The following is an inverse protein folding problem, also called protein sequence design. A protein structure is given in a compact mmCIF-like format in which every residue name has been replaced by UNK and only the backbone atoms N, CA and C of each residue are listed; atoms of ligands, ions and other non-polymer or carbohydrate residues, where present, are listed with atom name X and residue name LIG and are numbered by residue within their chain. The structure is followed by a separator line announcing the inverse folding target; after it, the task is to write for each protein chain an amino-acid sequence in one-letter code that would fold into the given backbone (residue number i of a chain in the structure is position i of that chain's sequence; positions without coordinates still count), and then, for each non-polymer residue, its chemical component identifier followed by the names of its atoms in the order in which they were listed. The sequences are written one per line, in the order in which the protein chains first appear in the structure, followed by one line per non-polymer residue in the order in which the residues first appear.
data_IF_539393105537
#
_entry.id   IF_539393105537
#
_cell.length_a   1.000
_cell.length_b   1.000
_cell.length_c   1.000
_cell.angle_alpha   90.00
_cell.angle_beta   90.00
_cell.angle_gamma   90.00
#
_symmetry.space_group_name_H-M   'P 1'
#
loop_
_entity.id
_entity.type
_entity.pdbx_description
1 polymer ?
#
# COMPACT_ATOMS: atom_id res chain seq x y z
N UNK A 1 -14.33 -8.60 -16.91
CA UNK A 1 -13.94 -8.13 -15.58
C UNK A 1 -13.17 -9.40 -14.64
N UNK A 2 -12.60 -8.78 -13.75
CA UNK A 2 -11.44 -9.71 -13.01
C UNK A 2 -12.25 -9.94 -11.84
N UNK A 3 -12.71 -10.68 -11.11
CA UNK A 3 -13.38 -10.64 -9.32
C UNK A 3 -11.98 -11.17 -8.46
N UNK A 4 -10.91 -12.12 -8.84
CA UNK A 4 -10.18 -12.94 -7.80
C UNK A 4 -9.20 -11.51 -7.56
N UNK A 5 -8.92 -11.02 -6.48
CA UNK A 5 -7.84 -9.85 -5.92
C UNK A 5 -7.38 -10.45 -4.80
N UNK A 6 -6.29 -10.01 -4.55
CA UNK A 6 -5.22 -9.63 -3.98
C UNK A 6 -4.60 -8.10 -3.55
N UNK A 7 -5.48 -7.23 -2.79
CA UNK A 7 -5.02 -6.13 -2.64
C UNK A 7 -3.61 -6.00 -1.23
N UNK A 8 -2.48 -5.90 -1.14
CA UNK A 8 -1.88 -5.58 -0.32
C UNK A 8 -2.27 -4.00 0.54
N UNK A 9 -2.61 -4.02 1.29
CA UNK A 9 -2.71 -2.37 1.96
C UNK A 9 -1.58 -2.35 2.73
N UNK A 10 -0.83 -1.55 1.97
CA UNK A 10 0.48 -0.66 2.72
C UNK A 10 -0.67 1.07 3.58
N UNK A 11 0.10 0.83 5.02
CA UNK A 11 -0.18 1.71 5.84
C UNK A 11 -0.24 3.82 5.14
N UNK A 12 -0.69 4.11 5.45
CA UNK A 12 -0.70 5.39 5.32
C UNK A 12 -0.72 6.05 3.41
N UNK A 13 -0.68 4.82 2.14
CA UNK A 13 -0.49 5.13 1.11
C UNK A 13 -2.36 5.59 0.35
N UNK A 14 -3.20 6.00 0.98
CA UNK A 14 -4.69 5.88 0.33
C UNK A 14 -5.06 4.68 0.00
N UNK A 15 -4.24 3.11 0.56
CA UNK A 15 -5.18 2.08 0.60
C UNK A 15 -6.66 2.11 0.89
N UNK A 16 -6.57 2.84 2.08
CA UNK A 16 -8.41 2.51 2.80
C UNK A 16 -9.44 3.14 1.54
N UNK A 17 -8.68 4.09 0.63
CA UNK A 17 -9.88 4.33 -0.28
C UNK A 17 -10.07 3.34 -1.49
N UNK A 18 -8.56 2.72 -1.77
CA UNK A 18 -8.95 1.44 -2.91
C UNK A 18 -9.51 0.53 -2.14
N UNK A 19 -9.19 0.54 -1.14
CA UNK A 19 -10.09 -1.11 -0.07
C UNK A 19 -11.79 -0.35 0.01
N UNK A 20 -12.45 0.34 0.08
CA UNK A 20 -13.89 0.82 -0.21
C UNK A 20 -14.18 0.85 -1.73
N UNK A 21 -13.35 1.27 -2.99
CA UNK A 21 -13.31 0.39 -4.07
C UNK A 21 -13.60 -1.05 -4.11
N UNK A 22 -12.71 -1.56 -3.64
CA UNK A 22 -13.17 -3.52 -3.37
C UNK A 22 -14.58 -3.68 -3.08
N UNK A 23 -14.63 -3.20 -1.99
CA UNK A 23 -15.93 -3.10 -0.99
C UNK A 23 -17.26 -3.14 -1.80
N UNK A 24 -17.11 -2.14 -2.55
CA UNK A 24 -18.23 -1.24 -3.20
C UNK A 24 -18.59 -2.64 -4.73
N UNK A 25 -17.25 -2.95 -4.86
CA UNK A 25 -17.41 -3.38 -6.57
C UNK A 25 -17.69 -5.15 -5.67
N UNK A 26 -17.35 -5.71 -4.91
CA UNK A 26 -17.67 -6.85 -4.52
C UNK A 26 -19.20 -7.14 -3.44
N UNK A 27 -19.73 -6.35 -3.37
CA UNK A 27 -20.37 -6.67 -2.53
C UNK A 27 -21.81 -6.37 -3.74
N UNK A 28 -21.34 -5.54 -5.09
CA UNK A 28 -22.26 -5.02 -6.42
C UNK A 28 -22.09 -6.19 -7.05
N UNK A 29 -21.20 -7.29 -6.84
CA UNK A 29 -20.85 -8.54 -7.72
C UNK A 29 -21.59 -9.54 -6.84
N UNK A 30 -21.61 -9.79 -5.80
CA UNK A 30 -22.00 -10.87 -4.73
C UNK A 30 -20.61 -11.58 -4.76
N UNK A 31 -19.48 -10.69 -4.50
CA UNK A 31 -18.09 -11.74 -4.23
C UNK A 31 -17.90 -11.99 -2.73
N UNK A 32 -17.16 -12.97 -2.48
CA UNK A 32 -16.69 -13.27 -0.86
C UNK A 32 -15.13 -12.62 -0.70
N UNK A 33 -15.31 -11.70 0.84
CA UNK A 33 -14.04 -11.25 1.21
C UNK A 33 -13.67 -12.16 2.10
N UNK A 34 -12.09 -12.15 2.13
CA UNK A 34 -11.76 -12.69 3.49
C UNK A 34 -10.92 -11.83 4.27
N UNK A 35 -12.31 -11.67 5.52
CA UNK A 35 -12.55 -11.00 6.38
C UNK A 35 -11.13 -11.61 7.55
N UNK A 36 -10.92 -10.77 8.59
CA UNK A 36 -10.06 -10.95 9.65
C UNK A 36 -11.21 -11.77 10.87
N UNK A 37 -10.80 -12.74 11.24
CA UNK A 37 -11.08 -13.58 12.24
C UNK A 37 -11.50 -12.98 13.03
N UNK A 38 -12.64 -12.58 14.05
CA UNK A 38 -13.11 -12.12 15.21
C UNK A 38 -13.66 -10.64 14.61
N UNK A 39 -13.65 -10.39 13.54
CA UNK A 39 -14.87 -8.94 13.14
C UNK A 39 -13.52 -7.87 13.47
N UNK A 40 -12.06 -8.17 13.92
CA UNK A 40 -11.11 -6.76 13.84
C UNK A 40 -11.01 -6.35 12.35
N UNK A 41 -9.96 -5.10 12.29
CA UNK A 41 -9.55 -4.50 11.26
C UNK A 41 -8.73 -4.94 10.22
N UNK A 42 -7.66 -5.49 11.03
CA UNK A 42 -6.48 -6.39 10.62
C UNK A 42 -6.39 -7.58 10.66
N UNK A 43 -5.26 -8.57 9.83
CA UNK A 43 -5.06 -9.89 9.53
C UNK A 43 -4.27 -10.02 10.28
N UNK A 44 -4.41 -9.85 11.69
CA UNK A 44 -3.03 -10.11 12.89
C UNK A 44 -1.92 -9.37 12.71
N UNK A 45 -1.61 -8.13 12.29
CA UNK A 45 -0.70 -7.28 12.15
C UNK A 45 -0.35 -6.89 13.62
N UNK A 46 0.55 -6.57 14.02
CA UNK A 46 1.93 -6.96 12.89
C UNK A 46 2.70 -7.96 12.55
N UNK A 47 2.59 -9.62 12.81
CA UNK A 47 2.73 -10.83 12.53
C UNK A 47 2.60 -10.81 11.11
N UNK A 48 3.30 -11.74 10.59
CA UNK A 48 3.36 -12.01 9.24
C UNK A 48 2.32 -12.88 8.72
N UNK A 49 1.37 -12.36 7.74
CA UNK A 49 -0.68 -13.02 8.01
C UNK A 49 0.09 -14.40 7.79
N UNK A 50 -1.09 -15.11 7.97
CA UNK A 50 -1.46 -16.74 7.63
C UNK A 50 -2.36 -16.81 7.64
N UNK A 51 -3.06 -17.58 7.25
CA UNK A 51 -4.31 -17.96 6.46
C UNK A 51 -5.24 -18.29 7.64
N UNK A 52 -4.83 -18.64 8.68
CA UNK A 52 -5.79 -19.15 9.70
C UNK A 52 -6.29 -17.96 10.07
N UNK A 53 -5.66 -16.63 9.58
CA UNK A 53 -6.55 -15.41 10.61
C UNK A 53 -7.62 -14.94 9.19
N UNK A 54 -7.94 -15.66 8.52
CA UNK A 54 -9.35 -15.51 8.07
C UNK A 54 -10.24 -16.21 8.08
N UNK A 55 -11.55 -15.49 8.55
CA UNK A 55 -13.18 -15.69 9.24
C UNK A 55 -13.35 -16.90 8.48
N UNK A 56 -13.44 -18.06 8.81
CA UNK A 56 -13.26 -19.25 7.72
C UNK A 56 -13.10 -19.87 6.83
N UNK A 57 -11.80 -19.37 7.33
CA UNK A 57 -10.99 -20.09 6.47
C UNK A 57 -10.52 -21.71 7.05
N UNK A 58 -10.87 -22.95 6.59
CA UNK A 58 -10.03 -24.26 6.95
C UNK A 58 -9.63 -25.48 5.73
N UNK A 59 -8.08 -25.36 6.28
CA UNK A 59 -7.30 -26.31 5.71
C UNK A 59 -7.87 -27.22 4.78
N UNK A 60 -8.81 -27.64 5.24
CA UNK A 60 -9.97 -29.16 4.89
C UNK A 60 -11.10 -28.49 3.88
N UNK A 61 -11.22 -27.76 3.68
CA UNK A 61 -12.05 -26.55 3.09
C UNK A 61 -11.63 -26.20 1.43
N UNK A 62 -11.83 -26.56 0.36
CA UNK A 62 -11.58 -26.00 -0.92
C UNK A 62 -12.22 -24.51 -0.83
N UNK A 63 -12.64 -23.93 -0.13
CA UNK A 63 -13.39 -22.74 -0.12
C UNK A 63 -12.70 -21.91 -0.10
N UNK A 64 -12.13 -20.65 -1.34
CA UNK A 64 -11.55 -19.78 -1.57
C UNK A 64 -12.27 -18.72 -1.97
N UNK A 65 -11.89 -17.40 -1.62
CA UNK A 65 -12.67 -16.14 -1.07
C UNK A 65 -12.12 -14.95 -2.70
N UNK A 66 -12.90 -14.62 -2.95
CA UNK A 66 -12.85 -13.82 -3.82
C UNK A 66 -11.63 -12.52 -3.50
N UNK A 67 -12.08 -11.80 -2.60
CA UNK A 67 -11.38 -10.31 -2.38
C UNK A 67 -10.80 -10.90 -0.88
N UNK A 68 -9.41 -10.39 -1.06
CA UNK A 68 -8.51 -10.35 0.21
C UNK A 68 -7.84 -8.76 0.23
N UNK A 69 -8.44 -8.30 1.26
CA UNK A 69 -8.00 -6.32 0.89
C UNK A 69 -7.89 -5.81 2.40
N UNK A 70 -7.64 -6.25 3.46
CA UNK A 70 -7.34 -6.16 4.55
C UNK A 70 -5.64 -6.22 4.75
N UNK A 71 -5.32 -4.79 6.10
CA UNK A 71 -3.50 -4.67 6.52
C UNK A 71 -3.52 -6.33 7.11
N UNK A 72 -2.13 -6.50 6.30
CA UNK A 72 -1.59 -7.71 6.97
C UNK A 72 -0.08 -7.47 6.71
N UNK A 73 0.95 -8.19 7.35
CA UNK A 73 2.49 -8.53 7.01
C UNK A 73 2.74 -9.79 5.87
N UNK A 74 2.63 -9.40 4.56
CA UNK A 74 2.86 -9.81 3.34
C UNK A 74 3.35 -10.75 3.46
N UNK A 75 3.14 -12.83 3.45
CA UNK A 75 3.18 -13.56 3.27
C UNK A 75 2.74 -14.45 2.11
N UNK A 76 3.29 -14.58 0.49
CA UNK A 76 2.90 -15.07 -0.09
C UNK A 76 2.42 -16.32 -0.31
N UNK A 77 3.14 -17.46 0.47
CA UNK A 77 2.65 -18.72 0.31
C UNK A 77 1.15 -19.08 0.92
N UNK A 78 1.20 -18.02 2.33
CA UNK A 78 0.02 -18.15 2.92
C UNK A 78 -1.24 -17.30 2.28
N UNK A 79 -1.11 -16.72 1.26
CA UNK A 79 -1.97 -15.74 0.67
C UNK A 79 -2.49 -16.56 -0.52
N UNK A 80 -1.78 -17.81 -1.11
CA UNK A 80 -2.45 -18.48 -2.06
C UNK A 80 -3.03 -19.35 -1.19
N UNK A 81 -2.99 -19.70 -0.15
CA UNK A 81 -4.12 -20.34 0.40
C UNK A 81 -5.69 -20.27 0.48
N UNK A 82 -5.71 -19.08 0.65
CA UNK A 82 -7.09 -18.03 0.88
C UNK A 82 -7.70 -17.57 -0.52
N UNK A 83 -6.66 -17.02 -1.51
CA UNK A 83 -7.86 -16.97 -2.55
C UNK A 83 -7.26 -18.04 -3.96
N UNK A 84 -7.74 -17.86 -4.90
CA UNK A 84 -7.63 -19.02 -6.56
C UNK A 84 -6.29 -18.48 -6.65
N UNK A 85 -5.44 -19.61 -7.37
CA UNK A 85 -4.44 -19.40 -8.06
C UNK A 85 -4.52 -17.97 -9.35
N UNK A 86 -5.57 -18.05 -9.70
CA UNK A 86 -5.65 -17.24 -11.00
C UNK A 86 -6.01 -15.45 -10.63
N UNK A 87 -5.69 -15.35 -9.08
CA UNK A 87 -6.10 -14.27 -8.35
C UNK A 87 -5.26 -12.96 -9.12
N UNK A 88 -5.53 -11.70 -9.23
CA UNK A 88 -4.56 -10.60 -9.72
C UNK A 88 -4.08 -9.78 -8.39
N UNK A 89 -3.04 -9.91 -8.19
CA UNK A 89 -2.12 -9.16 -6.84
C UNK A 89 -1.66 -7.90 -7.08
N UNK A 90 -2.17 -7.06 -6.55
CA UNK A 90 -1.39 -5.35 -6.45
C UNK A 90 -1.63 -4.77 -5.54
N UNK A 91 -0.76 -3.76 -5.14
CA UNK A 91 -0.67 -3.02 -4.09
C UNK A 91 -0.64 -1.16 -4.53
N UNK A 92 -0.16 -0.43 -3.51
CA UNK A 92 -0.29 0.86 -3.67
C UNK A 92 0.67 1.73 -2.29
N UNK A 93 1.76 2.20 -3.59
CA UNK A 93 3.08 2.69 -2.75
C UNK A 93 2.78 4.27 -2.42
N UNK A 94 3.68 4.99 -1.45
CA UNK A 94 3.73 6.06 -1.35
C UNK A 94 5.36 6.84 -1.13
N UNK A 95 5.56 8.04 -1.52
CA UNK A 95 6.99 8.35 -1.17
C UNK A 95 7.25 8.62 -0.10
N UNK A 96 8.48 7.57 0.67
CA UNK A 96 8.53 7.56 1.67
C UNK A 96 8.66 8.67 2.49
N UNK A 97 8.95 9.67 1.85
CA UNK A 97 9.31 11.30 2.87
C UNK A 97 7.48 11.24 3.10
N UNK A 98 6.37 11.65 2.28
CA UNK A 98 5.27 11.92 2.36
C UNK A 98 4.45 11.09 3.54
N UNK A 99 5.50 9.19 3.30
CA UNK A 99 4.43 8.28 4.04
C UNK A 99 5.38 8.64 5.62
N UNK A 100 6.55 8.62 5.82
CA UNK A 100 6.73 9.23 7.29
C UNK A 100 6.16 10.10 7.56
N UNK A 101 6.10 11.12 6.53
CA UNK A 101 5.36 12.12 7.88
C UNK A 101 3.85 11.84 8.11
N UNK A 102 3.06 11.48 7.52
CA UNK A 102 1.97 11.19 7.85
C UNK A 102 2.13 9.95 8.80
N UNK A 103 3.24 8.45 8.78
CA UNK A 103 3.21 8.19 9.81
C UNK A 103 3.79 8.60 11.02
N UNK A 104 4.47 9.52 11.03
CA UNK A 104 5.07 10.12 12.50
C UNK A 104 3.79 11.00 13.34
N UNK A 105 2.84 11.71 12.30
CA UNK A 105 1.37 12.33 13.16
C UNK A 105 0.39 11.04 13.27
N UNK A 106 0.24 9.99 12.20
CA UNK A 106 -0.96 9.41 12.78
C UNK A 106 -0.55 8.00 13.83
N UNK A 107 1.12 7.83 14.40
CA UNK A 107 1.32 6.86 15.26
C UNK A 107 2.08 7.56 16.05
N UNK A 108 1.64 8.70 16.50
CA UNK A 108 2.67 9.89 17.71
C UNK A 108 2.40 8.75 18.62
N UNK A 109 1.63 8.03 19.55
CA UNK A 109 1.88 7.43 20.62
C UNK A 109 2.72 5.95 20.27
N UNK A 110 3.48 5.53 19.13
CA UNK A 110 4.46 4.59 18.92
C UNK A 110 5.50 5.26 19.26
N UNK A 111 6.31 3.89 19.99
CA UNK A 111 7.44 4.06 21.18
C UNK A 111 8.77 5.15 20.32
N UNK A 112 8.99 5.07 19.36
CA UNK A 112 9.93 5.85 18.54
C UNK A 112 9.43 7.47 18.44
N UNK A 113 7.82 7.31 18.50
CA UNK A 113 7.39 9.29 18.31
C UNK A 113 6.92 9.05 19.44
N UNK A 114 6.14 8.93 21.05
CA UNK A 114 6.18 9.24 21.35
C UNK A 114 7.03 10.87 22.51
N UNK A 115 7.84 10.31 22.77
CA UNK A 115 8.73 11.37 23.57
C UNK A 115 9.68 12.60 22.32
N UNK A 116 9.21 12.38 21.17
CA UNK A 116 9.80 13.32 20.05
C UNK A 116 8.46 14.37 19.96
N UNK A 117 9.16 16.10 19.54
CA UNK A 117 8.06 17.00 19.55
C UNK A 117 7.91 17.22 17.81
N UNK A 118 8.98 17.13 17.25
CA UNK A 118 8.90 17.13 16.00
C UNK A 118 9.29 16.02 15.21
N UNK A 119 9.42 15.77 13.88
CA UNK A 119 9.80 15.12 12.66
C UNK A 119 11.39 15.07 12.35
N UNK A 120 11.62 16.44 12.39
CA UNK A 120 13.29 17.19 12.73
C UNK A 120 13.89 16.89 13.61
N UNK A 121 13.54 16.61 14.74
CA UNK A 121 14.13 16.68 15.85
C UNK A 121 14.15 14.86 16.17
N UNK A 122 13.54 14.05 15.70
CA UNK A 122 13.84 12.60 15.47
C UNK A 122 14.94 12.20 14.44
N UNK A 123 14.67 12.89 13.54
CA UNK A 123 15.52 12.85 12.25
C UNK A 123 17.24 13.18 12.74
N UNK A 124 17.30 14.43 13.77
CA UNK A 124 18.71 14.84 14.17
C UNK A 124 19.15 13.44 15.00
N UNK A 125 18.40 12.75 15.49
CA UNK A 125 19.16 11.35 16.28
C UNK A 125 18.28 9.97 16.13
N UNK A 126 17.56 9.90 15.51
CA UNK A 126 16.64 8.85 14.86
C UNK A 126 17.22 7.42 16.23
N UNK A 127 18.40 7.00 16.30
CA UNK A 127 18.53 6.09 16.94
C UNK A 127 18.34 5.95 18.27
N UNK A 128 18.30 7.21 18.94
CA UNK A 128 18.26 7.48 20.48
C UNK A 128 16.88 7.19 20.77
N UNK A 129 15.88 7.33 19.73
CA UNK A 129 14.38 7.20 19.63
C UNK A 129 13.64 5.76 18.98
N UNK A 130 14.99 5.38 18.16
CA UNK A 130 14.86 4.11 17.55
C UNK A 130 15.10 2.95 18.62
N UNK A 131 14.01 1.94 18.49
CA UNK A 131 14.63 0.59 19.30
C UNK A 131 13.89 -0.30 18.33
N UNK A 132 15.78 -1.30 17.49
CA UNK A 132 14.83 -2.49 16.67
C UNK A 132 14.06 -4.06 17.55
N UNK A 133 14.31 -3.47 18.65
CA UNK A 133 13.44 -4.75 19.66
C UNK A 133 11.84 -4.35 19.92
N UNK A 134 11.65 -2.86 19.58
CA UNK A 134 10.26 -2.62 19.67
C UNK A 134 9.19 -3.26 18.81
N UNK A 135 8.09 -3.76 19.52
CA UNK A 135 7.02 -4.00 18.75
C UNK A 135 6.05 -3.63 17.57
N UNK A 136 6.29 -1.93 17.63
CA UNK A 136 5.55 -0.84 17.15
C UNK A 136 7.07 -0.34 15.86
N UNK A 137 8.13 -0.35 15.90
CA UNK A 137 9.41 -0.38 15.36
C UNK A 137 9.26 0.55 13.54
N UNK A 138 8.32 -0.93 12.97
CA UNK A 138 7.77 -0.52 11.97
C UNK A 138 7.30 0.58 10.91
N UNK A 139 6.52 1.25 12.50
CA UNK A 139 5.70 2.58 11.69
C UNK A 139 6.81 3.77 12.02
N UNK A 140 8.55 3.53 12.15
CA UNK A 140 9.27 4.67 12.32
C UNK A 140 10.19 4.17 10.94
N UNK A 141 10.10 3.23 10.55
CA UNK A 141 11.30 2.76 9.39
C UNK A 141 11.40 1.68 8.62
N UNK A 142 10.98 2.19 6.99
CA UNK A 142 10.69 1.30 6.20
C UNK A 142 9.48 0.87 6.39
N UNK A 143 8.42 1.56 6.36
CA UNK A 143 7.08 0.61 6.38
C UNK A 143 6.66 0.52 5.51
N UNK A 144 6.90 0.49 4.40
CA UNK A 144 6.28 -0.22 3.17
C UNK A 144 7.30 -1.69 2.74
N UNK A 145 8.72 -1.47 3.20
CA UNK A 145 9.33 -3.09 3.18
C UNK A 145 8.53 -3.91 4.36
N UNK A 146 8.15 -3.32 5.52
CA UNK A 146 8.00 -4.16 6.37
C UNK A 146 6.09 -4.50 6.37
N UNK A 147 5.69 -3.85 5.24
CA UNK A 147 4.17 -3.92 4.93
C UNK A 147 4.65 -5.38 3.93
N UNK A 148 5.39 -5.25 3.04
CA UNK A 148 5.73 -6.77 2.26
C UNK A 148 6.20 -7.79 2.43
N UNK A 149 5.94 -7.73 3.90
CA UNK A 149 6.35 -9.29 4.38
C UNK A 149 8.34 -8.85 4.85
N UNK A 150 9.02 -8.03 4.55
CA UNK A 150 10.26 -7.98 4.71
C UNK A 150 10.84 -7.44 6.28
N UNK A 151 12.03 -7.69 6.76
CA UNK A 151 12.65 -6.41 7.82
C UNK A 151 13.36 -5.56 7.06
N UNK A 152 12.14 -4.25 8.07
CA UNK A 152 12.50 -2.97 8.11
C UNK A 152 14.09 -2.29 8.50
N UNK A 153 14.57 -3.17 9.36
CA UNK A 153 16.00 -3.11 9.60
C UNK A 153 17.08 -3.83 8.68
N UNK A 154 16.28 -4.53 7.82
CA UNK A 154 17.56 -5.35 6.68
C UNK A 154 18.46 -4.67 5.98
N UNK A 155 19.41 -5.16 5.58
CA UNK A 155 20.41 -4.81 5.11
C UNK A 155 19.86 -4.17 3.90
N UNK A 156 20.70 -2.82 3.40
CA UNK A 156 20.14 -1.89 2.02
C UNK A 156 21.52 -1.96 0.95
N UNK A 157 22.50 -3.10 1.01
CA UNK A 157 23.60 -3.20 0.14
C UNK A 157 22.47 -3.69 -1.27
N UNK A 158 23.41 -3.19 -2.54
CA UNK A 158 22.61 -3.28 -3.50
C UNK A 158 22.22 -4.96 -4.46
N UNK A 159 22.83 -5.99 -4.07
CA UNK A 159 22.70 -6.98 -3.73
C UNK A 159 21.13 -7.44 -3.25
N UNK A 160 21.13 -7.35 -1.85
CA UNK A 160 20.10 -7.19 -0.93
C UNK A 160 18.40 -6.61 -1.63
N UNK A 161 18.90 -5.30 -1.98
CA UNK A 161 17.45 -4.44 -2.85
C UNK A 161 17.05 -5.23 -3.81
N UNK A 162 18.08 -5.58 -4.84
CA UNK A 162 17.87 -5.97 -6.00
C UNK A 162 16.62 -7.34 -5.87
N UNK A 163 17.38 -8.60 -4.92
CA UNK A 163 16.62 -9.14 -4.32
C UNK A 163 15.06 -9.09 -4.11
N UNK A 164 15.32 -8.22 -3.35
CA UNK A 164 14.05 -7.70 -2.51
C UNK A 164 12.83 -6.81 -3.75
N UNK A 165 13.16 -6.26 -4.57
CA UNK A 165 12.38 -5.83 -5.93
C UNK A 165 12.11 -7.33 -6.56
N UNK A 166 12.81 -7.63 -6.65
CA UNK A 166 12.44 -8.91 -7.80
C UNK A 166 11.66 -9.98 -6.82
N UNK A 167 11.85 -10.38 -5.72
CA UNK A 167 10.31 -10.90 -5.42
C UNK A 167 9.49 -10.09 -4.73
N UNK A 168 9.47 -8.78 -4.94
CA UNK A 168 8.04 -8.35 -4.88
C UNK A 168 7.56 -8.50 -6.65
N UNK A 169 8.31 -7.82 -7.59
CA UNK A 169 8.08 -8.05 -8.90
C UNK A 169 7.49 -9.69 -9.42
N UNK A 170 7.59 -10.59 -8.77
CA UNK A 170 7.27 -12.24 -8.99
C UNK A 170 5.96 -12.20 -8.01
N UNK A 171 5.90 -11.05 -7.21
CA UNK A 171 4.81 -11.57 -6.42
C UNK A 171 2.89 -10.89 -6.86
N UNK A 172 3.82 -9.31 -7.17
CA UNK A 172 2.44 -8.39 -7.68
C UNK A 172 2.56 -8.52 -9.14
N UNK A 173 1.52 -7.92 -9.61
CA UNK A 173 0.66 -8.16 -11.00
C UNK A 173 1.47 -6.63 -11.54
N UNK A 174 0.79 -5.80 -10.47
CA UNK A 174 1.35 -4.32 -10.62
C UNK A 174 0.95 -3.24 -9.24
N UNK A 175 2.16 -2.32 -9.51
CA UNK A 175 1.88 -1.61 -7.97
C UNK A 175 1.34 -0.17 -8.25
N UNK A 176 0.48 0.23 -7.63
CA UNK A 176 0.24 1.92 -7.79
C UNK A 176 0.64 2.85 -7.06
N UNK A 177 0.31 4.39 -7.36
CA UNK A 177 1.68 5.47 -6.56
C UNK A 177 0.43 6.04 -6.11
N UNK A 178 0.22 6.21 -4.95
CA UNK A 178 -0.45 8.03 -3.98
C UNK A 178 -0.64 9.22 -4.34
N UNK A 179 0.54 9.47 -5.15
CA UNK A 179 1.08 10.63 -5.82
C UNK A 179 0.21 11.09 -7.17
N UNK A 180 -0.29 9.71 -7.76
CA UNK A 180 -0.78 9.54 -9.24
C UNK A 180 -1.79 8.61 -8.80
N UNK A 181 -2.71 9.19 -7.90
CA UNK A 181 -3.93 8.18 -7.52
C UNK A 181 -4.97 7.88 -8.55
N UNK A 182 -5.43 9.09 -9.51
CA UNK A 182 -5.82 9.47 -10.64
C UNK A 182 -5.48 8.74 -11.57
N UNK A 183 -4.42 8.28 -12.10
CA UNK A 183 -3.65 7.49 -12.79
C UNK A 183 -3.79 6.07 -12.48
N UNK A 184 -3.87 6.20 -11.39
CA UNK A 184 -3.92 4.86 -10.10
C UNK A 184 -5.01 3.76 -10.47
N UNK A 185 -6.05 4.86 -10.12
CA UNK A 185 -7.43 4.53 -10.81
C UNK A 185 -7.50 3.91 -12.09
N UNK A 186 -7.34 4.91 -13.19
CA UNK A 186 -7.36 4.29 -14.40
C UNK A 186 -6.60 3.09 -14.73
N UNK A 187 -5.16 3.03 -14.23
CA UNK A 187 -4.40 1.39 -14.24
C UNK A 187 -5.13 0.62 -13.68
N UNK A 188 -5.80 0.61 -12.06
CA UNK A 188 -6.68 -0.34 -12.05
C UNK A 188 -7.83 -0.70 -12.90
N UNK A 189 -8.73 0.20 -13.37
CA UNK A 189 -9.65 -0.25 -14.28
C UNK A 189 -9.34 -0.95 -15.44
N UNK A 190 -7.94 -0.86 -15.99
CA UNK A 190 -7.53 -1.48 -17.03
C UNK A 190 -6.88 -2.43 -17.04
N UNK A 191 -6.59 -3.07 -15.34
CA UNK A 191 -6.18 -3.81 -15.12
C UNK A 191 -6.83 -4.98 -14.80
N UNK A 192 -7.89 -4.39 -14.14
CA UNK A 192 -8.88 -5.38 -14.11
C UNK A 192 -9.95 -5.59 -14.81
N UNK A 193 -10.17 -5.18 -16.04
CA UNK A 193 -10.97 -4.68 -17.19
C UNK A 193 -12.34 -4.58 -16.16
N UNK A 194 -12.02 -3.76 -15.26
CA UNK A 194 -13.32 -2.56 -14.72
C UNK A 194 -14.06 -1.60 -15.26
N UNK A 195 -15.45 -1.01 -15.49
CA UNK A 195 -16.20 -0.03 -15.79
C UNK A 195 -15.57 1.80 -14.95
N UNK A 196 -15.92 2.68 -15.46
CA UNK A 196 -15.10 3.89 -14.65
C UNK A 196 -15.99 4.03 -13.39
N UNK A 197 -17.43 3.39 -13.36
CA UNK A 197 -18.17 3.44 -12.17
C UNK A 197 -17.56 2.67 -11.01
N UNK A 198 -16.69 1.90 -11.26
CA UNK A 198 -16.38 0.74 -10.75
C UNK A 198 -15.08 0.96 -9.68
N UNK A 199 -14.59 2.36 -9.97
CA UNK A 199 -13.11 2.55 -9.97
C UNK A 199 -13.42 4.43 -9.32
N UNK A 200 -14.56 4.80 -9.39
CA UNK A 200 -14.70 6.41 -8.58
C UNK A 200 -14.82 6.30 -7.47
N UNK A 201 -13.64 6.97 -6.71
CA UNK A 201 -13.90 6.87 -5.46
C UNK A 201 -13.29 8.40 -4.46
N UNK A 202 -13.90 9.04 -3.60
CA UNK A 202 -14.05 10.29 -2.95
C UNK A 202 -12.85 9.82 -1.95
N UNK A 203 -12.18 11.62 -1.92
CA UNK A 203 -11.23 11.28 -0.87
C UNK A 203 -11.28 10.42 0.42
N UNK A 204 -10.40 10.08 1.29
CA UNK A 204 -11.35 9.80 2.61
C UNK A 204 -10.12 10.50 3.53
N UNK A 205 -10.21 10.77 4.70
CA UNK A 205 -9.21 11.50 5.24
C UNK A 205 -7.72 12.11 4.38
N UNK A 206 -8.47 12.92 3.08
CA UNK A 206 -7.33 14.39 2.42
C UNK A 206 -6.95 14.82 3.87
N UNK A 207 -5.82 14.59 4.23
CA UNK A 207 -5.26 15.95 5.14
C UNK A 207 -4.90 17.05 4.09
N UNK A 208 -5.21 18.30 4.45
CA UNK A 208 -5.33 19.36 3.51
C UNK A 208 -3.78 19.98 3.48
N UNK A 209 -3.53 19.99 1.95
CA UNK A 209 -2.20 20.24 1.41
C UNK A 209 -1.92 21.67 2.08
N UNK A 210 -2.47 22.42 2.47
CA UNK A 210 -2.74 23.77 2.88
C UNK A 210 -2.11 23.94 4.21
N UNK A 211 -1.92 22.52 4.95
CA UNK A 211 -1.05 22.46 6.64
C UNK A 211 0.10 22.27 6.45
N UNK A 212 0.76 21.87 4.92
CA UNK A 212 2.01 20.95 5.14
C UNK A 212 2.98 22.17 4.35
N UNK A 213 3.59 22.79 5.43
CA UNK A 213 4.83 23.15 4.99
C UNK A 213 6.09 22.06 4.26
N UNK A 214 6.91 22.96 3.25
CA UNK A 214 7.33 22.00 2.62
C UNK A 214 8.97 21.58 3.47
N UNK A 215 9.08 20.49 3.81
CA UNK A 215 10.30 20.34 4.23
C UNK A 215 11.94 21.02 3.83
N UNK A 216 12.77 21.28 4.76
CA UNK A 216 14.00 21.94 3.82
C UNK A 216 14.47 20.44 3.52
N UNK A 217 15.25 20.95 2.48
CA UNK A 217 16.04 19.51 0.99
C UNK A 217 16.81 18.39 2.25
N UNK A 218 17.37 19.24 3.44
CA UNK A 218 18.50 18.46 4.42
C UNK A 218 17.37 17.59 5.12
N UNK A 219 16.57 17.86 5.26
CA UNK A 219 15.74 17.14 6.27
C UNK A 219 14.88 15.63 5.11
N UNK A 220 14.59 16.06 4.16
CA UNK A 220 14.09 15.39 3.28
C UNK A 220 15.39 14.35 3.01
N UNK A 221 16.53 14.76 2.54
CA UNK A 221 17.59 13.34 2.49
C UNK A 221 17.79 12.71 3.46
N UNK A 222 17.84 12.76 4.44
CA UNK A 222 17.96 12.26 6.08
C UNK A 222 16.77 11.42 6.01
N UNK A 223 15.37 11.67 5.59
CA UNK A 223 14.44 10.56 5.62
C UNK A 223 14.35 10.15 4.77
N UNK A 224 15.24 10.39 3.39
CA UNK A 224 15.37 8.75 2.48
C UNK A 224 16.40 7.79 2.74
N UNK A 225 17.68 8.45 3.68
CA UNK A 225 18.09 7.58 3.85
C UNK A 225 18.08 6.83 5.31
N UNK A 226 17.27 7.11 5.80
CA UNK A 226 16.65 6.54 7.29
C UNK A 226 15.52 5.69 6.54
N UNK A 227 15.10 5.44 5.86
CA UNK A 227 13.82 4.91 5.05
C UNK A 227 14.82 4.16 3.26
N UNK A 228 15.88 3.84 3.56
CA UNK A 228 16.63 3.58 2.43
C UNK A 228 15.82 2.30 1.53
N UNK A 229 15.52 1.35 2.13
CA UNK A 229 14.97 0.00 1.93
C UNK A 229 13.29 0.59 1.01
N UNK A 230 12.49 1.43 1.72
CA UNK A 230 11.58 2.03 1.13
C UNK A 230 12.01 2.99 0.19
N UNK A 231 12.49 3.56 0.16
CA UNK A 231 13.18 4.63 -1.18
C UNK A 231 13.29 3.90 -1.92
N UNK A 232 14.42 2.73 -2.42
CA UNK A 232 14.59 2.04 -3.30
C UNK A 232 13.10 1.19 -4.04
N UNK A 233 11.88 0.74 -3.20
CA UNK A 233 11.08 0.19 -3.24
C UNK A 233 10.44 1.35 -4.64
N UNK A 234 10.17 2.78 -3.64
CA UNK A 234 8.96 3.81 -4.52
C UNK A 234 10.02 4.13 -5.47
N UNK A 235 11.43 4.10 -5.69
CA UNK A 235 11.86 4.60 -6.68
C UNK A 235 11.77 4.01 -8.33
N UNK A 236 12.00 2.41 -7.78
CA UNK A 236 11.67 1.23 -8.84
C UNK A 236 10.64 1.27 -8.83
N UNK A 237 9.53 1.36 -8.53
CA UNK A 237 8.20 1.30 -8.63
C UNK A 237 7.13 2.32 -9.36
N UNK A 238 7.71 3.35 -9.20
CA UNK A 238 7.57 4.73 -9.63
C UNK A 238 7.71 4.67 -11.38
N UNK A 239 8.69 4.09 -11.29
CA UNK A 239 9.30 4.19 -13.03
C UNK A 239 8.53 2.94 -13.33
N UNK A 240 8.79 1.77 -13.18
CA UNK A 240 7.83 0.77 -13.60
C UNK A 240 6.55 1.26 -14.27
N UNK A 241 5.74 1.67 -13.07
CA UNK A 241 4.45 2.46 -13.04
C UNK A 241 4.32 3.08 -14.36
N UNK A 242 5.14 4.15 -14.51
CA UNK A 242 5.28 5.25 -15.84
C UNK A 242 5.25 4.17 -17.05
N UNK A 243 6.07 4.02 -17.10
CA UNK A 243 6.58 3.03 -17.84
C UNK A 243 5.55 1.93 -18.50
N UNK A 244 4.60 1.20 -17.70
CA UNK A 244 3.60 0.27 -17.83
C UNK A 244 2.53 1.40 -17.91
N UNK A 245 2.15 2.77 -17.76
CA UNK A 245 0.99 3.26 -18.28
C UNK A 245 1.25 3.78 -19.74
N UNK A 246 2.56 4.14 -19.85
CA UNK A 246 3.23 4.10 -21.61
C UNK A 246 2.73 3.42 -22.59
N UNK A 247 3.31 2.15 -22.24
CA UNK A 247 3.30 0.97 -22.64
C UNK A 247 1.60 0.36 -22.92
N UNK A 248 0.56 0.43 -22.02
CA UNK A 248 -0.63 -0.02 -21.99
C UNK A 248 -1.91 0.93 -22.89
N UNK A 249 -1.66 1.94 -22.31
CA UNK A 249 -2.65 2.84 -22.38
C UNK A 249 -2.50 4.52 -23.47
N UNK A 250 -0.98 4.57 -23.33
CA UNK A 250 -0.32 5.62 -23.46
C UNK A 250 -0.69 6.87 -23.11
N UNK A 251 -0.10 8.23 -23.38
CA UNK A 251 0.04 9.48 -22.81
C UNK A 251 -1.71 10.34 -22.57
N UNK A 252 -1.99 10.20 -24.25
CA UNK A 252 -3.15 10.91 -24.74
C UNK A 252 -4.56 10.43 -24.18
N UNK A 253 -4.36 9.04 -24.14
CA UNK A 253 -5.56 8.22 -23.75
C UNK A 253 -5.55 8.18 -22.00
N UNK A 254 -4.89 8.27 -21.68
CA UNK A 254 -4.56 8.24 -19.94
C UNK A 254 -4.88 9.54 -19.63
N UNK A 255 -4.80 10.74 -20.01
CA UNK A 255 -4.97 12.28 -19.99
C UNK A 255 -6.67 12.37 -19.97
N UNK A 256 -7.21 11.31 -21.40
CA UNK A 256 -8.66 11.15 -21.52
C UNK A 256 -9.41 11.04 -19.96
N UNK A 257 -8.49 9.15 -20.36
CA UNK A 257 -9.70 8.28 -18.99
C UNK A 257 -9.50 8.96 -17.34
N UNK A 258 -8.45 9.75 -17.12
CA UNK A 258 -8.40 10.73 -15.87
C UNK A 258 -9.48 11.92 -16.27
N UNK A 259 -9.44 12.01 -16.96
CA UNK A 259 -10.60 13.79 -17.19
C UNK A 259 -11.73 13.00 -17.26
N UNK A 260 -12.44 12.10 -17.61
CA UNK A 260 -13.58 11.52 -17.36
C UNK A 260 -13.75 10.99 -16.07
N UNK A 261 -12.56 10.48 -15.56
CA UNK A 261 -12.99 9.74 -13.93
C UNK A 261 -13.07 11.43 -13.30
N UNK A 262 -12.36 12.40 -13.43
CA UNK A 262 -12.81 13.15 -12.29
C UNK A 262 -13.60 14.15 -13.15
N UNK A 263 -14.29 13.95 -14.33
CA UNK A 263 -15.57 14.58 -14.38
C UNK A 263 -17.06 13.84 -13.62
N UNK A 264 -16.33 12.13 -13.63
CA UNK A 264 -17.83 11.62 -12.81
C UNK A 264 -17.45 11.36 -11.49
N UNK A 265 -16.30 11.91 -11.02
CA UNK A 265 -16.12 11.80 -9.42
C UNK A 265 -17.06 13.43 -9.37
N UNK A 266 -17.29 14.70 -10.11
CA UNK A 266 -17.81 15.93 -9.55
C UNK A 266 -19.41 15.77 -9.74
N UNK A 267 -20.00 14.64 -10.87
CA UNK A 267 -20.72 14.44 -10.75
C UNK A 267 -21.70 13.98 -9.88
N UNK A 268 -21.52 13.13 -9.40
CA UNK A 268 -21.87 11.85 -8.21
C UNK A 268 -21.30 12.83 -6.40
N UNK A 269 -20.83 13.93 -6.32
CA UNK A 269 -20.35 15.03 -5.41
C UNK A 269 -21.17 15.86 -5.33
#
# INVERSE_FOLDING_TARGET
PKTDIVFLKVHKSASSTVMNILFRFGETHNLTFAFPKGGGFQLYYPHHFLAKFVQGFSPLSPRRFNILCHHMRFLQPEVQKVVPNSAIYFSILRNPVQLMESSFVYYKGASAFSRVRSLEEFLSQPWRYYDPASGDRHYARNLMTFDFGFNPDGDASPERVQLMLKAIEASFDFLLISEYFDESMVLLKEMLCWDLDSVVSFPLNSRDSSTKSPLPDSVVEKLKAWNRLDWEIYTHFNRTFWERLDRLIGRERLRREVRALRQRQAELA
#
